data_IF_520142707771
#
_entry.id   IF_520142707771
#
_cell.length_a   1.000
_cell.length_b   1.000
_cell.length_c   1.000
_cell.angle_alpha   90.00
_cell.angle_beta   90.00
_cell.angle_gamma   90.00
#
_symmetry.space_group_name_H-M   'P 1'
#
loop_
_entity.id
_entity.type
_entity.pdbx_description
1 polymer ?
#
# COMPACT_ATOMS: atom_id res chain seq x y z
N UNK A 1 -2.02 30.96 19.00
CA UNK A 1 -2.51 29.31 19.08
C UNK A 1 -1.47 28.52 19.34
N UNK A 2 -1.03 27.46 20.03
CA UNK A 2 -0.42 25.98 19.61
C UNK A 2 -1.12 25.57 18.59
N UNK A 3 -0.40 24.89 17.73
CA UNK A 3 -1.27 23.80 16.42
C UNK A 3 -0.68 22.67 16.96
N UNK A 4 -2.06 21.95 17.35
CA UNK A 4 -1.20 20.20 17.77
C UNK A 4 -1.80 19.19 16.90
N UNK A 5 -0.71 18.65 16.42
CA UNK A 5 -0.85 17.95 15.37
C UNK A 5 -0.10 16.01 15.97
N UNK A 6 -0.98 15.05 15.53
CA UNK A 6 -0.50 13.71 16.26
C UNK A 6 0.78 13.16 14.67
N UNK A 7 1.54 12.91 15.55
CA UNK A 7 2.50 12.16 14.58
C UNK A 7 2.62 10.65 15.49
N UNK A 8 2.57 9.92 14.43
CA UNK A 8 2.88 8.78 14.24
C UNK A 8 4.10 8.17 13.68
N UNK A 9 4.80 7.66 14.60
CA UNK A 9 6.50 6.66 13.95
C UNK A 9 5.93 5.74 14.10
N UNK A 10 6.26 4.72 12.95
CA UNK A 10 6.79 3.11 12.64
C UNK A 10 8.43 3.27 12.01
N UNK A 11 8.80 1.72 12.60
CA UNK A 11 10.14 1.49 12.16
C UNK A 11 9.24 0.35 11.53
N UNK A 12 10.29 0.46 9.99
CA UNK A 12 9.68 -0.58 8.86
C UNK A 12 10.71 -1.36 8.70
N UNK A 13 10.64 -3.09 8.94
CA UNK A 13 11.83 -4.05 8.77
C UNK A 13 11.60 -4.20 6.84
N UNK A 14 12.17 -3.92 5.93
CA UNK A 14 12.29 -3.87 4.57
C UNK A 14 11.98 -5.18 4.13
N UNK A 15 12.26 -6.15 5.11
CA UNK A 15 12.36 -7.67 4.57
C UNK A 15 11.01 -7.65 4.79
N UNK A 16 10.06 -7.12 5.42
CA UNK A 16 8.50 -7.82 5.57
C UNK A 16 7.75 -6.20 6.16
N UNK A 17 7.71 -5.81 4.86
CA UNK A 17 6.83 -4.57 5.60
C UNK A 17 5.53 -4.19 5.12
N UNK A 18 4.86 -5.37 4.70
CA UNK A 18 3.61 -5.13 4.53
C UNK A 18 2.37 -5.46 6.44
N UNK A 19 3.36 -6.05 7.07
CA UNK A 19 2.49 -6.01 7.94
C UNK A 19 2.59 -4.58 9.17
N UNK A 20 3.79 -3.74 8.64
CA UNK A 20 3.83 -2.38 9.45
C UNK A 20 3.10 -1.57 8.60
N UNK A 21 3.05 -1.58 7.58
CA UNK A 21 2.39 -0.92 6.59
C UNK A 21 0.83 -0.60 6.90
N UNK A 22 0.19 -1.90 7.20
CA UNK A 22 -0.87 -2.39 7.94
C UNK A 22 -1.68 -2.09 9.26
N UNK A 23 -0.06 -1.72 10.08
CA UNK A 23 -0.60 -1.50 11.08
C UNK A 23 -0.92 0.12 11.36
N UNK A 24 0.43 0.64 10.65
CA UNK A 24 0.15 2.22 10.28
C UNK A 24 -1.40 2.68 9.71
N UNK A 25 -2.22 2.01 8.70
CA UNK A 25 -3.12 2.49 8.48
C UNK A 25 -4.39 1.94 9.47
N UNK A 26 -4.21 1.15 10.52
CA UNK A 26 -4.91 0.44 11.59
C UNK A 26 -5.21 1.64 12.48
N UNK A 27 -3.80 2.37 13.00
CA UNK A 27 -3.98 3.32 14.11
C UNK A 27 -4.07 4.77 13.31
N UNK A 28 -4.25 5.22 11.93
CA UNK A 28 -5.08 6.05 11.60
C UNK A 28 -6.59 5.75 11.67
N UNK A 29 -6.71 5.25 11.10
CA UNK A 29 -8.60 4.83 10.88
C UNK A 29 -9.36 5.55 12.27
N UNK A 30 -8.99 5.42 13.46
CA UNK A 30 -9.58 5.92 14.75
C UNK A 30 -9.74 7.17 14.63
N UNK A 31 -8.79 7.77 13.89
CA UNK A 31 -8.82 9.33 14.12
C UNK A 31 -9.79 10.53 12.50
N UNK A 32 -10.04 8.86 11.88
CA UNK A 32 -10.82 10.06 11.01
C UNK A 32 -12.16 8.77 10.41
N UNK A 33 -13.25 8.89 11.41
CA UNK A 33 -14.29 8.03 11.71
C UNK A 33 -15.01 8.39 10.17
N UNK A 34 -15.41 7.28 9.21
CA UNK A 34 -16.29 7.37 8.42
C UNK A 34 -15.30 7.42 6.80
N UNK A 35 -13.72 7.87 7.23
CA UNK A 35 -13.19 8.18 6.12
C UNK A 35 -12.29 6.40 5.70
N UNK A 36 -12.37 5.78 6.50
CA UNK A 36 -11.84 4.37 6.41
C UNK A 36 -11.81 3.97 5.38
N UNK A 37 -12.82 3.57 4.57
CA UNK A 37 -12.86 3.18 3.73
C UNK A 37 -12.43 3.60 2.34
N UNK A 38 -12.46 5.06 1.96
CA UNK A 38 -11.72 6.06 1.01
C UNK A 38 -10.05 5.77 1.17
N UNK A 39 -9.82 6.15 2.49
CA UNK A 39 -8.10 6.06 2.93
C UNK A 39 -7.82 4.18 2.77
N UNK A 40 -8.40 3.51 2.54
CA UNK A 40 -8.02 1.94 1.76
C UNK A 40 -7.87 2.01 0.56
N UNK A 41 -9.21 2.60 -0.10
CA UNK A 41 -9.08 2.36 -1.65
C UNK A 41 -8.17 3.45 -2.24
N UNK A 42 -7.61 5.13 -1.62
CA UNK A 42 -6.65 5.65 -2.28
C UNK A 42 -5.35 5.34 -1.87
N UNK A 43 -5.13 3.99 -0.60
CA UNK A 43 -3.87 3.29 -0.84
C UNK A 43 -3.48 2.17 -1.69
N UNK A 44 -4.78 1.42 -1.83
CA UNK A 44 -4.82 0.41 -2.56
C UNK A 44 -4.43 1.52 -4.79
N UNK A 45 -5.10 2.51 -5.18
CA UNK A 45 -4.80 3.25 -5.97
C UNK A 45 -3.32 3.59 -6.29
N UNK A 46 -2.66 3.81 -5.18
CA UNK A 46 -1.39 4.46 -5.09
C UNK A 46 -0.24 3.37 -4.74
N UNK A 47 -0.59 2.08 -4.52
CA UNK A 47 -0.02 0.71 -4.82
C UNK A 47 -0.16 -0.01 -6.41
N UNK A 48 -1.41 0.52 -7.09
CA UNK A 48 -1.84 0.01 -8.01
C UNK A 48 -0.49 1.04 -9.19
N UNK A 49 -0.70 2.06 -8.81
CA UNK A 49 0.37 3.52 -9.72
C UNK A 49 2.08 2.94 -9.45
N UNK A 50 1.95 2.39 -8.28
CA UNK A 50 3.59 2.12 -8.23
C UNK A 50 3.76 0.83 -8.99
N UNK A 51 3.22 -0.30 -8.65
CA UNK A 51 3.41 -1.52 -9.88
C UNK A 51 3.28 -1.26 -11.41
N UNK A 52 2.40 -0.32 -11.62
CA UNK A 52 2.54 0.22 -12.81
C UNK A 52 4.27 0.97 -13.44
N UNK A 53 4.54 1.51 -12.65
CA UNK A 53 5.93 2.26 -12.76
C UNK A 53 6.91 1.27 -12.58
N UNK A 54 6.88 0.24 -11.46
CA UNK A 54 7.56 -1.02 -11.29
C UNK A 54 7.65 -1.88 -12.44
N UNK A 55 6.56 -2.21 -13.35
CA UNK A 55 6.41 -3.08 -14.37
C UNK A 55 7.32 -2.58 -15.51
N UNK A 56 7.94 -1.21 -15.68
CA UNK A 56 8.75 -0.90 -16.43
C UNK A 56 10.16 -0.95 -16.00
N UNK A 57 10.35 -1.13 -15.12
CA UNK A 57 11.65 -1.50 -14.23
C UNK A 57 12.26 -2.78 -13.99
N UNK A 58 11.12 -3.12 -13.63
CA UNK A 58 11.37 -4.95 -13.80
C UNK A 58 10.87 -5.80 -14.55
N UNK A 59 11.51 -5.85 -15.50
CA UNK A 59 11.64 -6.82 -16.60
C UNK A 59 11.11 -8.07 -16.42
N UNK A 60 9.89 -8.13 -15.74
CA UNK A 60 9.71 -9.99 -15.69
C UNK A 60 8.86 -10.48 -16.32
N UNK A 61 9.76 -11.11 -17.39
CA UNK A 61 8.31 -11.57 -18.76
C UNK A 61 7.35 -12.27 -18.11
N UNK A 62 6.48 -11.81 -18.72
CA UNK A 62 5.11 -12.02 -19.05
C UNK A 62 5.07 -14.11 -18.83
N UNK A 63 4.49 -14.20 -17.61
CA UNK A 63 4.40 -16.16 -17.70
C UNK A 63 3.31 -16.26 -19.10
N UNK A 64 3.63 -16.86 -20.09
CA UNK A 64 3.68 -17.52 -21.24
C UNK A 64 2.55 -18.55 -20.80
N UNK A 65 1.43 -18.17 -21.06
CA UNK A 65 0.39 -19.35 -21.23
C UNK A 65 0.84 -19.62 -22.05
N UNK A 66 0.64 -21.04 -21.90
CA UNK A 66 1.05 -22.59 -22.86
C UNK A 66 -0.24 -22.95 -23.19
N UNK A 67 -1.35 -22.50 -23.86
CA UNK A 67 -2.31 -23.38 -24.55
C UNK A 67 -2.39 -24.57 -24.28
N UNK A 68 -3.17 -25.21 -23.02
CA UNK A 68 -3.15 -26.63 -22.85
C UNK A 68 -3.71 -26.94 -24.40
N UNK A 69 -2.28 -28.15 -24.59
CA UNK A 69 -3.25 -28.71 -25.90
C UNK A 69 -4.33 -30.06 -25.13
N UNK A 70 -4.99 -29.47 -26.45
CA UNK A 70 -6.66 -31.00 -26.70
C UNK A 70 -6.42 -30.82 -28.10
#
# INVERSE_FOLDING_TARGET
MANVTPKIVIEIDPRYPVPEICAVIAAVLPYHPGNGTAIMRGVLEAIDQELQKGAETDGVPEPTREPANQ
#
